data_IF_768775349184
#
_entry.id   IF_768775349184
#
_cell.length_a   1.000
_cell.length_b   1.000
_cell.length_c   1.000
_cell.angle_alpha   90.00
_cell.angle_beta   90.00
_cell.angle_gamma   90.00
#
_symmetry.space_group_name_H-M   'P 1'
#
loop_
_entity.id
_entity.type
_entity.pdbx_description
1 polymer ?
#
# COMPACT_ATOMS: atom_id res chain seq x y z
N UNK A 1 -4.35 -4.41 27.36
CA UNK A 1 -3.66 -3.74 25.52
C UNK A 1 -3.18 -3.97 25.05
N UNK A 2 -3.66 -4.61 23.61
CA UNK A 2 -3.53 -5.73 22.47
C UNK A 2 -1.70 -4.65 22.43
N UNK A 3 -0.62 -5.45 22.22
CA UNK A 3 0.70 -5.09 21.74
C UNK A 3 0.33 -4.32 19.97
N UNK A 4 -0.52 -4.57 19.55
CA UNK A 4 -1.24 -4.13 18.23
C UNK A 4 -1.46 -2.90 18.22
N UNK A 5 -2.47 -2.24 19.38
CA UNK A 5 -2.92 -1.19 19.44
C UNK A 5 -1.94 -0.25 20.06
N UNK A 6 -1.05 -0.50 20.44
CA UNK A 6 0.26 0.53 21.36
C UNK A 6 0.97 0.49 20.16
N UNK A 7 1.35 0.06 19.03
CA UNK A 7 2.05 0.33 17.69
C UNK A 7 1.69 1.36 16.91
N UNK A 8 0.57 1.76 16.74
CA UNK A 8 0.07 2.54 16.00
C UNK A 8 -0.69 3.83 17.17
N UNK A 9 -0.51 3.95 17.85
CA UNK A 9 -0.35 5.24 18.63
C UNK A 9 0.79 6.04 18.94
N UNK A 10 2.06 5.41 18.29
CA UNK A 10 3.63 6.08 18.61
C UNK A 10 3.39 6.72 17.40
N UNK A 11 3.02 6.32 16.01
CA UNK A 11 3.64 6.39 14.76
C UNK A 11 3.25 7.68 14.15
N UNK A 12 3.89 8.74 13.46
CA UNK A 12 3.46 9.63 12.62
C UNK A 12 3.22 9.17 10.50
N UNK A 13 2.21 8.01 10.74
CA UNK A 13 1.65 8.02 9.31
C UNK A 13 1.14 8.62 8.83
N UNK A 14 1.45 8.82 7.42
CA UNK A 14 0.56 9.72 6.44
C UNK A 14 -0.93 9.08 6.06
N UNK A 15 -1.33 7.78 6.70
CA UNK A 15 -2.65 7.51 6.97
C UNK A 15 -2.42 6.24 7.52
N UNK A 16 -3.06 6.39 8.87
CA UNK A 16 -2.53 5.31 9.80
C UNK A 16 -4.05 4.30 9.62
N UNK A 17 -5.35 4.79 8.96
CA UNK A 17 -6.24 3.71 8.63
C UNK A 17 -5.63 2.60 7.62
N UNK A 18 -5.03 3.41 6.38
CA UNK A 18 -4.50 2.72 5.05
C UNK A 18 -3.34 1.59 5.45
N UNK A 19 -2.46 2.27 6.09
CA UNK A 19 -1.56 1.13 7.34
C UNK A 19 -2.07 0.09 7.99
N UNK A 20 -2.78 0.13 8.92
CA UNK A 20 -3.39 -0.49 9.73
C UNK A 20 -4.10 -1.73 8.87
N UNK A 21 -4.83 -1.28 7.41
CA UNK A 21 -5.43 -2.30 7.26
C UNK A 21 -4.65 -2.80 6.23
N UNK A 22 -3.57 -2.87 6.14
CA UNK A 22 -2.65 -3.26 5.39
C UNK A 22 -1.72 -4.34 6.42
N UNK A 23 -1.11 -3.99 7.63
CA UNK A 23 -0.77 -5.02 8.39
C UNK A 23 -1.93 -5.74 9.26
N UNK A 24 -3.01 -5.80 8.79
CA UNK A 24 -3.74 -6.22 9.57
C UNK A 24 -4.36 -7.60 8.74
N UNK A 25 -4.32 -7.38 7.11
CA UNK A 25 -4.10 -8.45 6.47
C UNK A 25 -3.12 -9.20 6.27
N UNK A 26 -1.96 -8.59 6.47
CA UNK A 26 -0.73 -9.62 7.04
C UNK A 26 -0.88 -10.02 8.06
N UNK A 27 -1.44 -9.99 8.92
CA UNK A 27 -1.85 -10.89 10.00
C UNK A 27 -2.67 -12.18 9.93
N UNK A 28 -2.96 -11.67 9.13
CA UNK A 28 -4.78 -12.67 8.94
C UNK A 28 -4.30 -13.81 7.42
N UNK A 29 -3.26 -13.57 6.76
CA UNK A 29 -2.51 -14.65 5.63
C UNK A 29 -1.93 -15.12 6.57
N UNK A 30 -1.11 -14.89 7.75
CA UNK A 30 0.05 -16.04 8.31
C UNK A 30 -0.26 -16.04 9.83
N UNK A 31 -0.17 -17.41 10.26
CA UNK A 31 -0.06 -17.86 11.62
C UNK A 31 0.66 -17.01 12.31
N UNK A 32 2.21 -17.20 11.83
CA UNK A 32 3.41 -16.38 11.95
C UNK A 32 4.25 -15.83 11.37
N UNK A 33 4.78 -14.49 11.43
CA UNK A 33 5.76 -13.93 10.53
C UNK A 33 6.86 -14.22 10.31
N UNK A 34 7.68 -15.23 11.22
CA UNK A 34 8.53 -15.72 11.87
C UNK A 34 9.13 -15.94 10.43
N UNK A 35 10.81 -15.81 10.09
CA UNK A 35 10.81 -16.21 8.58
C UNK A 35 10.58 -15.83 7.56
N UNK A 36 9.46 -14.63 7.29
CA UNK A 36 8.87 -14.61 6.26
C UNK A 36 9.38 -13.30 5.57
N UNK A 37 9.75 -13.50 4.33
CA UNK A 37 10.66 -11.83 3.77
C UNK A 37 9.56 -11.28 2.98
N UNK A 38 9.53 -9.87 3.83
CA UNK A 38 8.70 -8.67 3.48
C UNK A 38 9.31 -7.30 2.76
N UNK A 39 8.95 -6.99 1.80
CA UNK A 39 9.51 -5.79 0.87
C UNK A 39 8.30 -4.81 1.05
N UNK A 40 8.73 -3.66 1.73
CA UNK A 40 8.51 -2.20 1.52
C UNK A 40 8.96 -1.48 0.26
N UNK A 41 8.26 -1.01 -0.69
CA UNK A 41 8.63 -0.30 -1.86
C UNK A 41 8.01 1.31 -1.21
N UNK A 42 9.33 2.22 -1.32
CA UNK A 42 8.44 2.92 -1.18
C UNK A 42 9.25 3.75 0.47
N UNK A 43 10.01 3.24 1.13
CA UNK A 43 9.65 3.20 2.66
C UNK A 43 10.10 4.80 3.64
N UNK A 44 10.63 5.38 2.59
CA UNK A 44 10.45 7.20 3.06
C UNK A 44 10.60 7.32 4.91
N UNK A 45 10.16 7.71 5.83
CA UNK A 45 10.20 7.79 6.67
C UNK A 45 10.03 6.23 7.75
N UNK A 46 9.61 5.20 7.20
CA UNK A 46 9.73 4.13 8.00
C UNK A 46 7.83 4.05 7.61
N UNK A 47 7.41 2.53 7.67
CA UNK A 47 5.20 2.06 7.17
C UNK A 47 5.70 0.96 7.91
N UNK A 48 5.22 0.13 6.66
CA UNK A 48 4.71 -1.22 7.15
C UNK A 48 6.22 -2.43 7.57
N UNK A 49 7.26 -1.58 7.28
CA UNK A 49 8.76 -2.18 7.25
C UNK A 49 8.51 -1.90 8.82
N UNK A 50 9.25 -0.79 9.74
CA UNK A 50 9.30 -0.22 10.67
C UNK A 50 8.22 -0.76 12.09
N UNK A 51 6.77 -0.96 11.27
CA UNK A 51 5.45 -1.61 12.20
C UNK A 51 6.03 -3.10 12.64
N UNK A 52 6.55 -4.10 11.71
CA UNK A 52 6.83 -5.40 11.65
C UNK A 52 7.74 -5.36 12.29
N UNK A 53 8.76 -4.72 12.56
CA UNK A 53 10.23 -4.95 13.28
C UNK A 53 10.56 -5.69 14.35
N UNK A 54 9.69 -6.07 15.24
CA UNK A 54 9.20 -7.10 16.10
C UNK A 54 8.70 -8.28 15.61
N UNK A 55 8.14 -8.53 15.06
CA UNK A 55 7.55 -10.12 14.25
C UNK A 55 7.77 -11.25 14.22
N UNK A 56 9.32 -11.23 13.89
CA UNK A 56 10.21 -11.92 13.98
C UNK A 56 10.18 -12.18 12.03
N UNK A 57 9.58 -11.54 11.73
CA UNK A 57 9.81 -11.51 10.26
C UNK A 57 11.48 -10.95 9.55
N UNK A 58 11.87 -11.27 8.35
CA UNK A 58 12.74 -10.67 7.66
C UNK A 58 12.20 -9.31 6.42
N UNK A 59 13.15 -8.88 6.94
CA UNK A 59 12.23 -6.91 6.51
C UNK A 59 13.16 -6.06 5.73
N UNK A 60 12.47 -6.14 4.34
CA UNK A 60 13.51 -5.60 3.43
C UNK A 60 12.49 -3.80 2.69
N UNK A 61 13.37 -3.34 2.84
CA UNK A 61 12.86 -1.55 1.97
C UNK A 61 13.48 -1.23 0.43
N UNK A 62 12.58 -0.75 0.15
CA UNK A 62 13.48 0.07 -1.27
C UNK A 62 12.95 1.23 -0.99
N UNK A 63 13.57 1.97 -1.98
CA UNK A 63 13.10 3.79 -1.64
C UNK A 63 14.84 4.60 -2.49
N UNK A 64 14.39 5.73 -3.23
CA UNK A 64 14.77 6.34 -4.10
C UNK A 64 15.92 7.42 -3.01
N UNK A 65 15.35 8.10 -1.81
CA UNK A 65 16.00 8.72 -1.10
C UNK A 65 15.62 8.12 0.51
N UNK A 66 15.99 6.74 0.98
CA UNK A 66 15.84 6.01 2.30
C UNK A 66 16.20 7.18 3.36
N UNK A 67 15.07 7.57 3.98
CA UNK A 67 15.53 8.82 4.73
C UNK A 67 16.08 8.13 6.28
N UNK A 68 15.74 6.49 7.22
CA UNK A 68 16.08 6.37 7.93
C UNK A 68 16.92 4.60 7.63
N UNK A 69 17.46 4.30 8.56
CA UNK A 69 17.55 2.66 9.00
C UNK A 69 16.66 2.52 10.04
N UNK A 70 16.20 1.27 9.35
CA UNK A 70 15.19 1.31 10.22
C UNK A 70 15.67 0.05 10.76
N UNK A 71 16.17 -0.38 12.47
CA UNK A 71 16.59 -1.56 12.86
C UNK A 71 16.64 -2.74 12.82
N UNK A 72 17.00 -3.41 12.13
CA UNK A 72 16.67 -5.12 12.22
C UNK A 72 15.77 -5.55 10.60
N UNK A 73 15.87 -4.44 9.44
CA UNK A 73 15.64 -4.35 8.17
C UNK A 73 16.99 -4.35 7.31
N UNK A 74 16.89 -4.58 6.22
CA UNK A 74 17.94 -4.23 5.03
C UNK A 74 17.52 -3.45 4.19
N UNK A 75 17.45 -1.82 3.70
CA UNK A 75 17.12 -0.70 3.21
C UNK A 75 17.87 -0.72 1.86
N UNK A 76 17.82 -0.58 0.82
CA UNK A 76 18.21 -0.49 -0.46
C UNK A 76 18.18 0.81 -0.81
N UNK A 77 19.21 1.58 -1.14
CA UNK A 77 18.64 3.07 -1.59
C UNK A 77 18.74 2.24 -3.66
N UNK A 78 17.16 2.71 -4.25
CA UNK A 78 17.13 2.39 -5.51
C UNK A 78 16.21 2.99 -6.10
N UNK A 79 15.79 3.67 -7.61
CA UNK A 79 14.98 4.12 -8.19
C UNK A 79 14.33 3.18 -9.08
N UNK A 80 13.13 2.59 -8.87
CA UNK A 80 12.29 2.05 -9.41
C UNK A 80 11.52 2.06 -10.59
N UNK A 81 12.03 2.83 -11.32
CA UNK A 81 11.84 3.41 -12.46
C UNK A 81 12.86 2.60 -13.38
N UNK A 82 14.09 2.25 -12.45
CA UNK A 82 14.97 1.17 -13.42
C UNK A 82 15.01 -0.05 -13.02
N UNK A 83 13.97 -0.40 -12.10
CA UNK A 83 13.65 -1.81 -11.84
C UNK A 83 14.09 -1.80 -10.64
N UNK A 84 13.80 -3.52 -9.80
CA UNK A 84 13.95 -4.10 -8.67
C UNK A 84 15.43 -4.08 -8.52
N UNK A 85 16.02 -3.39 -7.19
CA UNK A 85 17.41 -4.49 -6.97
C UNK A 85 17.82 -5.76 -6.78
N UNK A 86 18.71 -6.20 -6.80
CA UNK A 86 18.92 -7.70 -6.90
C UNK A 86 18.96 -8.10 -5.74
N UNK A 87 18.12 -8.80 -5.14
CA UNK A 87 17.53 -9.26 -3.98
C UNK A 87 17.79 -11.20 -4.06
N UNK A 88 18.80 -11.34 -2.86
CA UNK A 88 19.18 -12.85 -2.74
C UNK A 88 18.28 -13.86 -2.85
N UNK A 89 17.20 -13.31 -2.58
CA UNK A 89 15.78 -13.84 -1.90
C UNK A 89 14.47 -13.25 -2.53
N UNK A 90 13.29 -14.73 -2.55
CA UNK A 90 11.93 -14.13 -3.38
C UNK A 90 11.33 -13.34 -1.56
N UNK A 91 10.02 -13.05 -2.20
CA UNK A 91 9.22 -12.26 -0.57
C UNK A 91 7.65 -13.18 -1.03
N UNK A 92 7.66 -13.17 0.18
CA UNK A 92 6.16 -14.08 1.05
C UNK A 92 5.13 -11.99 0.56
N UNK A 93 5.72 -11.36 0.79
CA UNK A 93 4.59 -9.88 0.79
C UNK A 93 5.70 -9.05 -0.52
N UNK A 94 5.20 -8.11 -1.01
CA UNK A 94 5.75 -7.05 -1.08
C UNK A 94 4.33 -6.07 -1.43
N UNK A 95 4.84 -4.98 -0.12
CA UNK A 95 4.17 -4.03 -0.05
C UNK A 95 4.48 -2.68 -0.95
N UNK A 96 3.78 -1.82 -1.58
CA UNK A 96 3.74 -0.72 -2.31
C UNK A 96 3.12 0.25 -2.15
N UNK A 97 3.13 1.26 -1.31
CA UNK A 97 1.82 2.05 -0.77
C UNK A 97 2.51 3.81 -1.58
N UNK A 98 1.70 4.03 -1.91
CA UNK A 98 1.54 5.28 -2.64
C UNK A 98 3.10 5.39 -4.00
N UNK A 99 3.33 4.28 -4.42
CA UNK A 99 4.41 4.37 -5.30
C UNK A 99 4.23 4.43 -6.97
N UNK A 100 3.55 3.51 -7.22
CA UNK A 100 2.89 3.07 -8.66
C UNK A 100 2.86 4.46 -9.70
N UNK A 101 2.02 4.98 -9.01
CA UNK A 101 1.40 6.50 -9.63
C UNK A 101 2.60 7.49 -9.72
N UNK A 102 4.01 7.39 -9.30
CA UNK A 102 5.01 8.08 -9.41
C UNK A 102 5.87 7.53 -10.69
N UNK A 103 6.08 6.19 -10.70
CA UNK A 103 6.61 5.66 -12.01
C UNK A 103 6.50 5.80 -13.19
N UNK A 104 7.48 5.57 -14.13
CA UNK A 104 7.05 5.70 -15.78
C UNK A 104 6.28 4.51 -16.20
N UNK A 105 6.32 3.25 -15.58
CA UNK A 105 6.03 2.16 -16.13
C UNK A 105 5.43 1.37 -14.97
N UNK A 106 4.27 1.70 -14.69
CA UNK A 106 3.20 0.97 -13.17
C UNK A 106 3.71 -0.89 -14.24
N UNK A 107 2.92 -0.84 -14.96
CA UNK A 107 2.83 -2.09 -15.66
C UNK A 107 4.27 -2.95 -15.50
N UNK A 108 5.22 -2.30 -15.82
CA UNK A 108 6.73 -3.06 -15.92
C UNK A 108 7.11 -3.11 -14.51
N UNK A 109 6.44 -1.98 -13.20
CA UNK A 109 7.13 -2.16 -12.02
C UNK A 109 5.92 -3.93 -11.34
N UNK A 110 4.89 -3.84 -11.68
CA UNK A 110 4.00 -4.87 -11.10
C UNK A 110 4.20 -6.31 -11.96
N UNK A 111 5.14 -6.47 -12.91
CA UNK A 111 5.57 -8.02 -13.78
C UNK A 111 6.87 -8.11 -12.66
N UNK A 112 8.04 -6.66 -12.54
CA UNK A 112 8.64 -7.01 -11.85
C UNK A 112 8.84 -7.74 -10.24
N UNK A 113 7.67 -7.35 -9.85
CA UNK A 113 7.00 -7.23 -8.27
C UNK A 113 7.00 -9.39 -8.42
N UNK A 114 6.47 -9.63 -9.74
CA UNK A 114 5.62 -10.78 -9.54
C UNK A 114 6.85 -11.67 -9.70
N UNK A 115 7.80 -11.63 -10.55
CA UNK A 115 9.34 -12.39 -10.72
C UNK A 115 9.95 -12.37 -9.62
N UNK A 116 9.72 -11.23 -8.41
CA UNK A 116 10.49 -11.68 -7.27
C UNK A 116 9.55 -11.93 -6.01
N UNK A 117 8.45 -11.98 -6.32
CA UNK A 117 7.21 -12.93 -5.19
C UNK A 117 7.68 -14.57 -5.28
N UNK A 118 7.42 -14.89 -4.17
CA UNK A 118 7.26 -16.45 -3.90
C UNK A 118 6.40 -16.88 -4.89
N UNK A 119 5.64 -18.31 -5.08
CA UNK A 119 4.51 -18.72 -5.42
C UNK A 119 3.55 -18.71 -4.41
N UNK A 120 2.23 -18.54 -4.53
CA UNK A 120 1.19 -17.51 -3.83
C UNK A 120 1.75 -16.66 -2.72
N UNK A 121 3.08 -16.21 -3.37
CA UNK A 121 3.05 -14.81 -2.43
C UNK A 121 2.07 -13.24 -2.94
N UNK A 122 2.28 -12.60 -1.83
CA UNK A 122 0.94 -11.09 -1.74
C UNK A 122 1.97 -9.94 -2.19
N UNK A 123 1.05 -9.19 -3.34
CA UNK A 123 1.53 -7.78 -3.93
C UNK A 123 0.18 -6.90 -3.40
N UNK A 124 0.56 -6.18 -2.24
CA UNK A 124 -0.10 -5.21 -2.02
C UNK A 124 0.21 -4.05 -2.33
N UNK A 125 -0.95 -3.05 -3.23
CA UNK A 125 -0.61 -1.83 -3.16
C UNK A 125 -1.74 -1.00 -2.96
N UNK A 126 -1.15 0.93 -2.69
CA UNK A 126 -1.99 1.26 -2.29
C UNK A 126 -1.70 2.99 -3.10
N UNK A 127 -3.49 3.39 -3.90
CA UNK A 127 -2.88 4.30 -4.63
C UNK A 127 -3.76 5.56 -4.43
N UNK A 128 -3.68 6.63 -4.68
CA UNK A 128 -5.08 7.94 -4.56
C UNK A 128 -6.02 7.59 -5.37
N UNK A 129 -7.25 7.11 -4.93
CA UNK A 129 -8.40 7.35 -5.83
C UNK A 129 -8.91 8.46 -6.22
N UNK A 130 -9.06 8.68 -7.54
CA UNK A 130 -9.20 9.74 -8.49
C UNK A 130 -10.92 10.04 -7.81
N UNK A 131 -11.80 8.92 -7.70
CA UNK A 131 -13.14 9.08 -7.92
C UNK A 131 -13.39 9.01 -6.04
N UNK A 132 -12.40 9.29 -5.57
CA UNK A 132 -13.05 9.43 -4.06
C UNK A 132 -14.11 10.76 -4.41
N UNK A 133 -15.39 10.12 -2.70
CA UNK A 133 -16.41 10.65 -2.86
C UNK A 133 -16.13 12.28 -2.94
N UNK A 134 -15.31 13.17 -2.07
CA UNK A 134 -15.26 14.28 -2.14
C UNK A 134 -14.15 15.00 -3.76
N UNK A 135 -13.49 14.35 -4.09
CA UNK A 135 -13.36 14.81 -5.81
C UNK A 135 -14.37 15.17 -6.62
N UNK A 136 -15.59 13.85 -6.41
CA UNK A 136 -16.66 13.93 -7.16
C UNK A 136 -17.29 14.86 -6.76
N UNK A 137 -17.78 15.76 -5.76
CA UNK A 137 -18.00 17.14 -5.48
C UNK A 137 -17.17 18.16 -5.97
N UNK A 138 -15.81 18.36 -5.92
CA UNK A 138 -15.25 19.45 -6.38
C UNK A 138 -15.01 19.05 -7.92
N UNK A 139 -15.22 18.28 -8.77
CA UNK A 139 -15.53 18.14 -10.05
C UNK A 139 -17.12 18.31 -10.71
N UNK A 140 -17.94 18.56 -10.05
CA UNK A 140 -19.17 18.93 -10.30
C UNK A 140 -18.97 20.54 -10.03
N UNK A 141 -18.43 20.98 -9.39
CA UNK A 141 -17.98 22.82 -9.37
C UNK A 141 -16.17 23.43 -10.12
N UNK A 142 -16.05 22.32 -11.09
CA UNK A 142 -15.21 22.29 -11.89
C UNK A 142 -13.47 22.59 -11.40
N UNK A 143 -13.42 21.70 -9.86
CA UNK A 143 -12.75 22.19 -8.87
C UNK A 143 -11.53 20.87 -9.50
N UNK A 144 -10.19 20.86 -9.83
CA UNK A 144 -9.24 19.87 -9.59
C UNK A 144 -9.46 18.93 -8.41
N UNK A 145 -9.70 17.38 -8.94
CA UNK A 145 -9.33 16.56 -8.05
C UNK A 145 -8.51 16.50 -6.79
N UNK A 146 -8.43 16.58 -5.41
CA UNK A 146 -6.85 16.32 -5.30
C UNK A 146 -6.73 14.95 -4.42
N UNK A 147 -4.92 15.05 -4.47
CA UNK A 147 -4.54 14.27 -4.76
C UNK A 147 -4.30 13.70 -6.49
N UNK A 148 -5.07 13.60 -6.78
CA UNK A 148 -5.01 13.26 -8.49
C UNK A 148 -3.82 14.33 -9.45
N UNK A 149 -4.13 15.31 -8.86
CA UNK A 149 -3.23 16.04 -9.74
C UNK A 149 -1.88 16.68 -8.63
N UNK A 150 -1.14 15.53 -8.60
CA UNK A 150 -0.04 16.09 -7.36
C UNK A 150 1.10 16.42 -8.69
N UNK A 151 2.43 17.56 -8.43
CA UNK A 151 3.74 16.88 -9.53
C UNK A 151 4.41 15.39 -9.09
N UNK A 152 4.60 14.79 -10.45
CA UNK A 152 4.94 13.74 -10.47
C UNK A 152 3.95 12.59 -10.15
N UNK A 153 3.13 12.76 -10.64
CA UNK A 153 2.17 11.73 -10.96
C UNK A 153 1.71 11.39 -12.19
N UNK A 154 2.49 10.36 -11.98
CA UNK A 154 2.50 9.96 -13.75
C UNK A 154 1.14 9.04 -14.55
N UNK A 155 0.29 8.62 -13.05
CA UNK A 155 -0.85 7.74 -13.41
C UNK A 155 -1.74 7.87 -12.37
N UNK A 156 -2.88 8.06 -12.77
CA UNK A 156 -4.11 8.35 -12.10
C UNK A 156 -5.29 7.08 -12.04
N UNK A 157 -5.16 7.03 -10.90
CA UNK A 157 -6.55 5.31 -10.73
C UNK A 157 -7.74 5.72 -10.32
N UNK A 158 -8.32 4.84 -10.29
CA UNK A 158 -9.93 4.52 -10.56
C UNK A 158 -10.06 3.00 -9.80
N UNK A 159 -10.41 2.61 -9.13
CA UNK A 159 -10.78 0.99 -9.11
C UNK A 159 -10.73 0.54 -9.86
N UNK A 160 -11.47 0.58 -11.46
CA UNK A 160 -11.40 -0.33 -12.39
C UNK A 160 -10.12 -0.41 -13.26
N UNK A 161 -9.57 1.08 -13.58
CA UNK A 161 -8.18 1.00 -14.32
C UNK A 161 -6.96 -0.02 -12.92
N UNK A 162 -7.23 -0.30 -11.90
CA UNK A 162 -6.33 -0.81 -10.90
C UNK A 162 -6.29 -2.09 -11.11
N UNK A 163 -7.58 -2.77 -11.00
CA UNK A 163 -8.45 -3.91 -11.00
C UNK A 163 -8.25 -4.34 -12.40
N UNK A 164 -8.41 -3.97 -13.70
CA UNK A 164 -7.48 -4.51 -14.96
C UNK A 164 -6.19 -4.48 -15.41
N UNK A 165 -5.24 -3.63 -14.35
CA UNK A 165 -3.83 -3.33 -14.52
C UNK A 165 -3.45 -4.84 -13.46
N UNK A 166 -4.06 -5.00 -12.60
CA UNK A 166 -3.27 -6.25 -11.62
C UNK A 166 -3.77 -7.49 -12.25
N UNK A 167 -4.95 -7.72 -13.01
CA UNK A 167 -5.39 -8.84 -13.66
C UNK A 167 -4.91 -9.10 -14.64
N UNK A 168 -4.30 -8.01 -15.73
CA UNK A 168 -3.83 -8.53 -16.83
C UNK A 168 -2.16 -8.77 -16.70
N UNK A 169 -1.63 -8.53 -15.68
CA UNK A 169 -0.46 -8.86 -15.00
C UNK A 169 -0.47 -10.00 -14.62
N UNK A 170 -1.43 -10.91 -14.68
CA UNK A 170 -2.35 -12.38 -14.28
C UNK A 170 -2.13 -12.53 -12.64
N UNK A 171 -2.27 -11.60 -11.78
CA UNK A 171 -2.12 -11.67 -10.54
C UNK A 171 -4.00 -12.17 -10.16
N UNK A 172 -4.06 -13.00 -9.17
CA UNK A 172 -5.33 -13.23 -8.92
C UNK A 172 -5.85 -12.04 -7.46
N UNK A 173 -6.69 -10.95 -8.09
CA UNK A 173 -7.44 -10.18 -7.45
C UNK A 173 -7.87 -10.90 -6.00
N UNK A 174 -7.62 -10.68 -4.75
CA UNK A 174 -8.53 -11.42 -3.76
C UNK A 174 -9.55 -10.10 -3.68
N UNK A 175 -9.27 -8.66 -3.26
CA UNK A 175 -10.58 -7.73 -2.65
C UNK A 175 -9.82 -6.16 -3.36
N UNK A 176 -10.56 -4.87 -3.06
CA UNK A 176 -9.85 -4.07 -3.11
C UNK A 176 -10.94 -3.13 -2.22
N UNK A 177 -10.42 -2.62 -1.21
CA UNK A 177 -11.01 -2.17 -0.52
C UNK A 177 -10.77 -0.71 -0.19
N UNK A 178 -11.21 0.53 0.28
CA UNK A 178 -10.48 1.72 0.44
C UNK A 178 -9.90 1.90 2.20
N UNK A 179 -9.46 3.40 2.42
CA UNK A 179 -9.05 3.62 3.88
C UNK A 179 -10.13 4.11 4.43
N UNK A 180 -11.18 5.23 3.62
CA UNK A 180 -12.35 5.87 4.70
C UNK A 180 -13.17 6.64 2.92
N UNK A 181 -14.31 6.65 3.27
CA UNK A 181 -14.67 7.64 1.99
C UNK A 181 -14.83 9.44 2.44
N UNK A 182 -14.80 10.01 4.01
CA UNK A 182 -15.04 11.14 4.35
C UNK A 182 -13.79 11.21 4.71
N UNK A 183 -14.23 12.75 5.43
CA UNK A 183 -12.74 12.74 6.51
C UNK A 183 -12.35 12.37 7.57
N UNK A 184 -11.25 11.39 7.03
CA UNK A 184 -10.45 10.17 8.31
C UNK A 184 -10.18 11.01 9.57
N UNK A 185 -10.52 12.26 10.13
CA UNK A 185 -9.88 13.28 10.90
C UNK A 185 -11.02 12.64 12.24
N UNK A 186 -12.08 12.33 11.96
CA UNK A 186 -13.02 12.04 13.24
C UNK A 186 -12.66 10.36 13.75
N UNK A 187 -12.01 10.97 14.63
CA UNK A 187 -11.94 9.68 15.85
C UNK A 187 -13.11 9.21 16.47
N UNK A 188 -13.54 7.93 17.06
CA UNK A 188 -14.85 7.74 17.58
C UNK A 188 -15.63 6.87 16.59
N UNK A 189 -16.93 6.38 17.08
CA UNK A 189 -18.00 5.70 16.32
C UNK A 189 -18.05 6.19 14.75
N UNK A 190 -18.14 7.42 14.83
CA UNK A 190 -18.45 8.17 13.80
C UNK A 190 -17.61 7.92 11.79
N UNK A 191 -15.81 7.65 12.89
CA UNK A 191 -15.05 7.75 11.96
C UNK A 191 -14.97 6.05 11.55
N UNK A 192 -15.20 5.16 12.62
CA UNK A 192 -15.32 3.42 12.36
C UNK A 192 -16.73 3.06 11.43
N UNK A 193 -17.73 4.23 10.85
CA UNK A 193 -18.39 4.00 10.34
C UNK A 193 -18.12 4.48 8.80
N UNK A 194 -17.08 5.36 8.47
CA UNK A 194 -16.89 5.42 7.09
C UNK A 194 -15.89 4.55 7.13
N UNK A 195 -15.29 4.17 7.65
CA UNK A 195 -14.13 3.35 7.86
C UNK A 195 -14.90 1.98 7.13
N UNK A 196 -15.85 1.56 7.47
CA UNK A 196 -16.48 0.40 7.47
C UNK A 196 -17.19 0.52 5.59
N UNK A 197 -17.54 2.10 5.59
CA UNK A 197 -18.16 2.13 4.69
C UNK A 197 -17.36 2.11 3.24
N UNK A 198 -15.83 2.46 3.57
CA UNK A 198 -14.99 2.39 2.57
C UNK A 198 -14.49 1.02 2.02
N UNK A 199 -14.60 -0.12 3.32
CA UNK A 199 -14.10 -1.27 2.96
C UNK A 199 -16.07 -2.18 1.74
N UNK A 200 -17.31 -1.54 2.04
CA UNK A 200 -18.18 -1.57 0.80
C UNK A 200 -17.87 -1.01 -0.11
N UNK A 201 -17.64 0.20 -0.22
CA UNK A 201 -17.99 0.96 -1.00
C UNK A 201 -16.44 1.98 -1.65
N UNK A 202 -15.44 1.11 -2.39
CA UNK A 202 -14.14 1.32 -1.97
C UNK A 202 -13.89 2.44 -3.29
N UNK A 203 -14.73 2.56 -4.30
CA UNK A 203 -14.55 3.44 -5.29
C UNK A 203 -14.98 4.97 -4.75
N UNK A 204 -15.55 5.05 -3.84
CA UNK A 204 -15.82 5.97 -2.98
C UNK A 204 -14.54 6.80 -1.27
N UNK A 205 -13.66 6.30 -1.30
CA UNK A 205 -13.12 6.12 -0.85
C UNK A 205 -11.68 6.52 -1.44
N UNK A 206 -11.04 7.47 0.23
CA UNK A 206 -9.76 8.82 -0.28
C UNK A 206 -8.50 7.47 -1.39
N UNK A 207 -8.03 6.61 -0.70
CA UNK A 207 -6.90 5.74 -1.35
C UNK A 207 -7.66 4.63 -1.19
N UNK A 208 -7.14 3.17 -2.36
CA UNK A 208 -7.76 2.04 -2.67
C UNK A 208 -6.18 1.52 -2.05
N UNK A 209 -7.16 0.06 -1.59
CA UNK A 209 -5.65 -1.12 -0.90
C UNK A 209 -6.22 -1.95 -2.07
N UNK A 210 -5.17 -2.44 -2.61
CA UNK A 210 -5.38 -4.18 -3.26
C UNK A 210 -4.73 -5.02 -2.83
N UNK A 211 -5.36 -6.00 -2.57
CA UNK A 211 -4.59 -7.03 -2.50
C UNK A 211 -4.66 -8.22 -3.39
N UNK A 212 -3.33 -8.23 -4.12
CA UNK A 212 -3.21 -9.68 -5.02
C UNK A 212 -2.63 -10.61 -4.87
N UNK A 213 -2.56 -11.97 -4.90
CA UNK A 213 -1.68 -12.97 -4.93
C UNK A 213 -1.35 -13.50 -6.42
N UNK A 214 0.43 -13.69 -6.41
CA UNK A 214 0.41 -14.81 -7.23
C UNK A 214 -0.01 -16.01 -7.11
N UNK A 215 -0.33 -16.47 -8.47
CA UNK A 215 -0.95 -17.47 -9.05
C UNK A 215 0.18 -18.67 -9.41
#
# INVERSE_FOLDING_TARGET
MDSKQKIFETFEVPDPIRIKKVVDFIFSEFIDLKDRNILECGVAKGGVVDLLKNSGANLFGVDINPRNNINGSEIVQADLNNGFPDFSVKFDVIFAGEVIEHLFNDTKFIREAKDILKPEGFLIITVPNLTFSFNRIRMLFGKTPLFAYAPYHYHIYTKKIIEELIKSEGFELLKIISSHILFSTRRGKIGKIFEILGNIFPSFGAHLIIFAKKK
#
